data_IF_267935541637
#
_entry.id   IF_267935541637
#
_cell.length_a   1.000
_cell.length_b   1.000
_cell.length_c   1.000
_cell.angle_alpha   90.00
_cell.angle_beta   90.00
_cell.angle_gamma   90.00
#
_symmetry.space_group_name_H-M   'P 1'
#
loop_
_entity.id
_entity.type
_entity.pdbx_description
1 polymer ?
#
# COMPACT_ATOMS: atom_id res chain seq x y z
N UNK A 1 2.17 2.95 35.15
CA UNK A 1 2.66 3.05 34.72
C UNK A 1 1.78 3.55 34.03
N UNK A 2 2.24 4.25 33.52
CA UNK A 2 1.81 4.94 31.97
C UNK A 2 1.76 4.04 31.52
N UNK A 3 0.82 3.63 31.05
CA UNK A 3 0.60 2.32 29.91
C UNK A 3 1.28 3.06 28.76
N UNK A 4 1.76 2.28 28.03
CA UNK A 4 2.04 2.84 26.36
C UNK A 4 1.22 3.71 25.94
N UNK A 5 1.18 5.25 25.20
CA UNK A 5 0.49 6.14 25.23
C UNK A 5 -0.37 5.05 23.94
N UNK A 6 -1.72 5.73 23.95
CA UNK A 6 -2.45 4.93 23.01
C UNK A 6 -2.48 5.59 21.45
N UNK A 7 -1.45 6.97 21.38
CA UNK A 7 -1.15 7.38 20.22
C UNK A 7 -0.08 6.60 19.56
N UNK A 8 0.55 5.61 20.23
CA UNK A 8 1.73 4.77 19.30
C UNK A 8 1.16 3.79 19.16
N UNK A 9 0.14 3.09 19.17
CA UNK A 9 0.01 1.77 18.85
C UNK A 9 -0.37 1.98 17.44
N UNK A 10 -1.14 2.53 16.62
CA UNK A 10 -1.24 2.94 15.45
C UNK A 10 -0.56 2.65 14.68
N UNK A 11 0.80 3.68 14.71
CA UNK A 11 2.37 3.97 14.28
C UNK A 11 2.93 2.53 14.29
N UNK A 12 3.01 1.98 15.41
CA UNK A 12 3.24 0.70 15.58
C UNK A 12 2.78 -0.63 15.02
N UNK A 13 0.97 -0.11 14.85
CA UNK A 13 0.51 -1.34 13.74
C UNK A 13 0.47 -1.79 12.45
N UNK A 14 0.98 -0.32 12.19
CA UNK A 14 1.09 0.07 10.62
C UNK A 14 1.88 -0.77 9.70
N UNK A 15 2.96 -1.49 10.32
CA UNK A 15 3.38 -2.41 9.28
C UNK A 15 3.05 -3.89 9.40
N UNK A 16 1.81 -3.92 10.75
CA UNK A 16 1.38 -5.37 10.60
C UNK A 16 -0.37 -5.10 9.38
N UNK A 17 -0.73 -3.58 9.53
CA UNK A 17 -2.07 -3.59 8.43
C UNK A 17 -1.51 -3.50 7.31
N UNK A 18 -0.02 -3.26 6.86
CA UNK A 18 0.62 -3.41 5.32
C UNK A 18 0.51 -4.69 3.96
N UNK A 19 1.04 -5.53 5.98
CA UNK A 19 1.21 -6.99 5.46
C UNK A 19 -0.54 -7.72 5.44
N UNK A 20 -1.43 -7.14 6.45
CA UNK A 20 -2.62 -7.68 6.24
C UNK A 20 -3.21 -7.16 4.81
N UNK A 21 -3.29 -6.28 4.60
CA UNK A 21 -3.80 -5.48 2.82
C UNK A 21 -2.72 -6.52 1.86
N UNK A 22 -1.45 -6.76 1.98
CA UNK A 22 -1.21 -7.62 1.10
C UNK A 22 -1.49 -9.14 1.18
N UNK A 23 -1.23 -9.48 2.14
CA UNK A 23 -2.08 -10.81 2.18
C UNK A 23 -3.88 -11.04 1.68
N UNK A 24 -4.69 -10.09 2.12
CA UNK A 24 -6.05 -9.59 1.46
C UNK A 24 -6.25 -9.78 0.23
N UNK A 25 -4.78 -8.84 -0.76
CA UNK A 25 -5.29 -8.45 -1.65
C UNK A 25 -4.27 -9.98 -2.71
N UNK A 26 -3.55 -10.51 -2.32
CA UNK A 26 -2.72 -11.89 -2.74
C UNK A 26 -3.38 -12.88 -2.80
N UNK A 27 -4.92 -13.04 -1.86
CA UNK A 27 -5.88 -14.08 -2.17
C UNK A 27 -6.56 -14.41 -3.53
N UNK A 28 -6.63 -13.12 -4.06
CA UNK A 28 -7.31 -12.97 -5.17
C UNK A 28 -6.05 -13.42 -6.28
N UNK A 29 -5.07 -13.32 -5.72
CA UNK A 29 -4.26 -13.56 -7.27
C UNK A 29 -3.70 -12.52 -7.63
N UNK A 30 -2.83 -12.27 -9.07
CA UNK A 30 -2.45 -11.85 -9.51
C UNK A 30 -3.13 -11.11 -10.73
N UNK A 31 -2.68 -9.78 -11.29
CA UNK A 31 -3.04 -9.59 -12.20
C UNK A 31 -4.88 -8.75 -12.00
N UNK A 32 -4.73 -7.67 -10.95
CA UNK A 32 -5.69 -7.15 -10.46
C UNK A 32 -5.28 -5.58 -10.69
N UNK A 33 -6.39 -4.52 -10.85
CA UNK A 33 -6.73 -3.19 -10.77
C UNK A 33 -5.96 -2.46 -9.19
N UNK A 34 -5.20 -0.98 -9.18
CA UNK A 34 -5.11 -0.73 -8.04
C UNK A 34 -6.09 -0.62 -6.96
N UNK A 35 -6.04 -1.30 -5.86
CA UNK A 35 -6.99 -1.38 -4.72
C UNK A 35 -6.63 -0.31 -3.78
N UNK A 36 -7.58 1.21 -3.42
CA UNK A 36 -7.34 1.37 -2.08
C UNK A 36 -7.98 1.25 -0.74
N UNK A 37 -7.86 1.38 0.44
CA UNK A 37 -8.21 1.18 1.47
C UNK A 37 -8.01 1.96 2.35
N UNK A 38 -9.16 2.47 3.12
CA UNK A 38 -9.35 3.29 4.33
C UNK A 38 -8.71 2.75 5.12
N UNK A 39 -7.94 3.28 6.11
CA UNK A 39 -7.53 2.52 7.43
C UNK A 39 -8.22 3.60 8.56
N UNK A 40 -9.39 2.47 9.34
CA UNK A 40 -10.13 3.21 10.89
C UNK A 40 -9.73 2.39 12.07
N UNK A 41 -10.02 3.20 13.11
CA UNK A 41 -9.56 2.41 14.51
C UNK A 41 -10.73 1.71 14.53
N UNK A 42 -10.15 0.66 14.87
CA UNK A 42 -11.15 -0.57 15.34
C UNK A 42 -12.30 -0.16 16.38
N UNK A 43 -11.55 0.26 17.36
CA UNK A 43 -12.82 0.88 18.40
C UNK A 43 -13.82 1.42 17.53
N UNK A 44 -13.45 2.69 16.44
CA UNK A 44 -14.59 3.38 15.93
C UNK A 44 -14.77 2.74 15.33
N UNK A 45 -15.17 1.77 14.61
CA UNK A 45 -15.39 1.03 13.91
C UNK A 45 -16.76 -0.22 14.21
N UNK A 46 -16.03 -0.59 15.36
CA UNK A 46 -17.00 -1.35 16.40
C UNK A 46 -18.26 -0.17 17.07
N UNK A 47 -18.00 0.81 17.71
CA UNK A 47 -19.18 1.96 17.71
C UNK A 47 -20.10 2.11 16.56
N UNK A 48 -19.81 2.16 15.77
CA UNK A 48 -20.71 2.41 14.92
C UNK A 48 -21.59 0.94 14.21
N UNK A 49 -20.91 0.15 14.37
CA UNK A 49 -21.37 -1.53 14.08
C UNK A 49 -20.61 -2.81 15.08
N UNK A 50 -21.17 -2.61 16.42
CA UNK A 50 -21.34 -3.76 17.17
C UNK A 50 -21.53 -5.25 16.87
N UNK A 51 -22.27 -5.13 15.94
CA UNK A 51 -21.96 -6.58 15.38
C UNK A 51 -20.70 -7.48 14.72
N UNK A 52 -19.70 -6.42 14.64
CA UNK A 52 -18.76 -7.10 14.08
C UNK A 52 -17.73 -7.07 15.39
N UNK A 53 -18.18 -7.06 16.50
CA UNK A 53 -17.68 -7.78 17.93
C UNK A 53 -16.69 -9.08 17.64
N UNK A 54 -17.18 -9.96 17.14
CA UNK A 54 -16.99 -11.19 16.87
C UNK A 54 -16.18 -11.42 15.55
N UNK A 55 -15.83 -10.79 15.06
CA UNK A 55 -14.88 -10.64 14.08
C UNK A 55 -13.62 -9.41 14.05
N UNK A 56 -13.74 -8.64 14.87
CA UNK A 56 -12.74 -7.55 14.97
C UNK A 56 -12.27 -7.74 16.00
N UNK A 57 -10.80 -7.35 16.45
CA UNK A 57 -10.39 -7.17 17.44
C UNK A 57 -9.58 -6.58 18.28
N UNK A 58 -9.97 -5.42 18.47
CA UNK A 58 -9.09 -3.50 18.40
C UNK A 58 -7.63 -4.05 19.13
N UNK A 59 -7.43 -4.94 20.17
CA UNK A 59 -6.76 -5.21 21.20
C UNK A 59 -5.10 -6.18 19.91
N UNK A 60 -6.09 -7.03 18.97
CA UNK A 60 -5.14 -7.06 18.36
C UNK A 60 -4.50 -6.38 16.76
N UNK A 61 -5.75 -5.61 16.32
CA UNK A 61 -6.21 -5.07 14.61
C UNK A 61 -6.54 -3.83 15.04
N UNK A 62 -5.72 -2.71 16.00
CA UNK A 62 -5.60 -1.75 16.13
C UNK A 62 -6.68 -1.04 14.87
N UNK A 63 -6.00 -1.28 13.68
CA UNK A 63 -6.80 -0.28 12.33
C UNK A 63 -7.43 -1.77 11.72
N UNK A 64 -8.30 -0.80 11.13
CA UNK A 64 -8.98 -1.84 10.31
C UNK A 64 -9.00 -1.60 9.16
N UNK A 65 -8.45 -2.95 8.06
CA UNK A 65 -8.20 -1.63 6.56
C UNK A 65 -9.96 -1.79 5.87
N UNK A 66 -10.17 -1.10 5.27
CA UNK A 66 -12.10 -0.96 4.76
C UNK A 66 -11.30 -0.64 3.21
N UNK A 67 -11.94 -1.89 1.92
CA UNK A 67 -11.93 -1.46 0.79
C UNK A 67 -12.66 -0.71 0.05
N UNK A 68 -11.93 -0.12 -0.58
CA UNK A 68 -12.56 1.30 -1.43
C UNK A 68 -12.37 0.56 -2.55
N UNK A 69 -13.20 1.37 -3.64
CA UNK A 69 -13.26 0.83 -5.00
C UNK A 69 -12.52 0.74 -5.91
N UNK A 70 -12.27 0.21 -6.74
CA UNK A 70 -10.73 -0.16 -7.22
C UNK A 70 -10.56 1.39 -8.25
N UNK A 71 -9.15 1.89 -8.50
CA UNK A 71 -8.87 2.72 -8.98
C UNK A 71 -8.30 2.09 -10.65
N UNK A 72 -8.37 3.25 -11.48
CA UNK A 72 -8.14 3.20 -12.79
C UNK A 72 -6.20 3.40 -13.06
N UNK A 73 -5.51 2.47 -13.11
CA UNK A 73 -4.37 1.75 -13.26
C UNK A 73 -3.29 3.22 -14.24
N UNK A 74 -4.11 3.52 -14.64
CA UNK A 74 -3.42 4.88 -16.28
C UNK A 74 -3.79 5.87 -15.54
N UNK A 75 -4.92 6.16 -14.82
CA UNK A 75 -4.80 7.89 -14.23
C UNK A 75 -4.97 7.99 -13.01
N UNK A 76 -3.67 7.09 -11.76
CA UNK A 76 -4.01 6.68 -10.62
C UNK A 76 -3.78 7.73 -9.89
N UNK A 77 -2.60 8.87 -10.39
CA UNK A 77 -2.36 10.21 -9.91
C UNK A 77 -3.06 10.88 -9.58
N UNK A 78 -3.87 10.92 -10.95
CA UNK A 78 -5.56 11.95 -10.95
C UNK A 78 -6.23 11.17 -10.12
N UNK A 79 -6.40 10.48 -10.45
CA UNK A 79 -7.67 9.19 -8.65
C UNK A 79 -7.16 9.63 -7.32
N UNK A 80 -6.00 9.58 -7.34
CA UNK A 80 -5.49 9.93 -5.60
C UNK A 80 -5.26 11.31 -5.60
N UNK A 81 -5.06 12.30 -6.39
CA UNK A 81 -5.43 13.96 -6.32
C UNK A 81 -6.62 14.08 -5.88
N UNK A 82 -8.17 13.51 -6.49
CA UNK A 82 -9.15 13.82 -6.05
C UNK A 82 -9.66 13.10 -4.86
N UNK A 83 -8.98 12.63 -4.45
CA UNK A 83 -9.37 12.12 -3.00
C UNK A 83 -9.60 12.57 -1.73
N UNK A 84 -10.59 12.82 -0.72
CA UNK A 84 -10.66 13.58 0.41
C UNK A 84 -11.39 12.54 1.34
N UNK A 85 -10.77 12.58 2.47
CA UNK A 85 -11.24 11.47 3.56
C UNK A 85 -11.47 12.17 4.55
N UNK A 86 -12.72 11.61 5.14
CA UNK A 86 -13.32 12.28 6.61
C UNK A 86 -12.53 11.52 7.55
N UNK A 87 -12.46 12.38 8.78
CA UNK A 87 -11.51 12.60 10.08
C UNK A 87 -11.13 10.93 10.77
N UNK A 88 -12.30 10.55 10.89
CA UNK A 88 -12.54 9.21 10.96
C UNK A 88 -11.04 8.04 10.50
N UNK A 89 -10.99 8.40 9.66
CA UNK A 89 -10.11 7.73 8.22
C UNK A 89 -8.73 8.34 9.13
N UNK A 90 -7.93 7.48 9.59
CA UNK A 90 -6.48 7.79 10.35
C UNK A 90 -5.53 7.64 9.30
N UNK A 91 -5.66 6.50 8.31
CA UNK A 91 -4.75 6.77 7.15
C UNK A 91 -5.37 6.19 6.05
N UNK A 92 -4.36 5.39 4.89
CA UNK A 92 -4.89 4.53 3.63
C UNK A 92 -3.68 3.71 3.63
N UNK A 93 -4.02 2.79 2.25
CA UNK A 93 -3.21 1.98 1.79
C UNK A 93 -3.88 2.18 0.54
N UNK A 94 -2.73 1.79 -0.12
CA UNK A 94 -2.61 1.32 -1.83
C UNK A 94 -2.38 0.01 -1.90
N UNK A 95 -2.74 -0.62 -2.56
CA UNK A 95 -2.11 -1.93 -3.30
C UNK A 95 -2.12 -1.49 -4.50
N UNK A 96 -1.06 -1.76 -5.03
CA UNK A 96 -0.70 -2.15 -7.08
C UNK A 96 0.08 -2.86 -7.32
N UNK A 97 0.25 -3.56 -8.63
CA UNK A 97 1.04 -4.11 -9.25
C UNK A 97 2.09 -3.63 -10.51
N UNK A 98 3.20 -4.12 -10.09
CA UNK A 98 4.17 -3.19 -10.70
C UNK A 98 5.51 -4.13 -11.05
N UNK A 99 6.31 -3.23 -12.09
CA UNK A 99 7.53 -4.05 -12.64
C UNK A 99 9.10 -3.56 -11.90
N UNK A 100 9.45 -4.52 -11.67
CA UNK A 100 10.85 -4.27 -10.55
C UNK A 100 11.64 -4.68 -12.04
N UNK A 101 12.80 -3.24 -12.02
CA UNK A 101 13.79 -4.10 -13.28
C UNK A 101 15.22 -4.41 -12.09
N UNK A 102 15.89 -5.22 -12.54
CA UNK A 102 17.52 -5.41 -11.93
C UNK A 102 18.25 -4.16 -11.91
N UNK A 103 18.94 -3.14 -11.03
CA UNK A 103 19.89 -1.83 -11.20
C UNK A 103 20.03 -1.50 -12.18
N UNK A 104 20.79 -2.46 -13.31
CA UNK A 104 21.53 -1.47 -14.10
C UNK A 104 20.27 -1.32 -14.87
N UNK A 105 19.17 -2.32 -15.04
CA UNK A 105 18.70 -1.51 -16.22
C UNK A 105 17.86 -0.22 -15.83
N UNK A 106 17.21 -0.50 -14.40
CA UNK A 106 17.11 1.08 -13.98
C UNK A 106 17.57 2.21 -13.69
N UNK A 107 18.93 2.21 -13.89
CA UNK A 107 20.33 2.98 -14.11
C UNK A 107 20.12 3.25 -16.14
N UNK A 108 19.90 2.77 -16.53
CA UNK A 108 20.00 3.24 -18.19
C UNK A 108 18.40 3.76 -18.23
N UNK A 109 17.45 3.62 -17.67
CA UNK A 109 16.33 4.27 -18.05
C UNK A 109 16.55 5.77 -17.53
N UNK A 110 17.12 5.73 -16.06
CA UNK A 110 17.03 7.13 -16.27
C UNK A 110 17.90 8.07 -16.76
N UNK A 111 19.30 7.26 -17.07
CA UNK A 111 19.86 8.14 -17.97
C UNK A 111 19.44 8.34 -19.34
N UNK A 112 18.45 7.56 -19.92
CA UNK A 112 17.75 7.97 -21.44
C UNK A 112 16.92 9.08 -21.28
N UNK A 113 16.42 9.60 -20.53
CA UNK A 113 15.14 10.51 -20.21
C UNK A 113 13.52 10.03 -20.98
N UNK A 114 13.64 9.07 -20.75
CA UNK A 114 12.53 8.24 -21.33
C UNK A 114 10.89 8.82 -20.86
N UNK A 115 10.17 9.33 -21.96
CA UNK A 115 8.68 9.63 -21.21
C UNK A 115 8.23 8.48 -20.49
N UNK A 116 7.06 8.75 -19.92
CA UNK A 116 6.04 7.83 -19.47
C UNK A 116 5.94 6.71 -19.53
N UNK A 117 5.39 6.61 -20.81
CA UNK A 117 5.16 5.66 -21.79
C UNK A 117 6.56 4.61 -22.58
N UNK A 118 7.38 5.41 -22.93
CA UNK A 118 8.33 5.14 -23.37
C UNK A 118 9.51 4.08 -22.41
N UNK A 119 9.24 4.25 -20.77
CA UNK A 119 9.56 3.83 -19.61
C UNK A 119 8.96 2.67 -19.18
N UNK A 120 7.56 2.63 -19.70
CA UNK A 120 7.06 1.56 -18.78
C UNK A 120 7.06 0.59 -20.00
N UNK A 121 7.40 0.67 -21.59
CA UNK A 121 7.34 -0.43 -22.48
C UNK A 121 8.74 -0.85 -22.10
N UNK A 122 10.08 -0.02 -21.83
CA UNK A 122 10.96 -0.35 -21.70
C UNK A 122 10.80 -1.62 -20.50
N UNK A 123 10.34 -1.35 -19.51
CA UNK A 123 10.08 -2.09 -18.44
C UNK A 123 9.30 -3.39 -18.76
N UNK A 124 8.22 -3.46 -19.44
CA UNK A 124 7.44 -4.31 -19.70
C UNK A 124 8.42 -5.35 -20.61
N UNK A 125 9.27 -4.73 -21.25
CA UNK A 125 9.78 -5.88 -22.58
C UNK A 125 10.91 -6.22 -21.82
N UNK A 126 11.27 -5.58 -20.78
CA UNK A 126 13.25 -6.26 -20.25
C UNK A 126 12.79 -7.57 -19.96
N UNK A 127 13.91 -8.40 -20.32
CA UNK A 127 13.92 -9.87 -19.78
C UNK A 127 14.07 -10.38 -18.50
N UNK A 128 14.90 -9.15 -17.98
CA UNK A 128 14.68 -9.88 -16.62
C UNK A 128 13.81 -8.91 -15.32
N UNK A 129 12.81 -8.40 -16.29
CA UNK A 129 12.08 -7.57 -15.62
C UNK A 129 11.11 -8.84 -14.31
N UNK A 130 10.75 -7.96 -13.26
CA UNK A 130 9.60 -9.47 -12.42
C UNK A 130 8.39 -8.36 -12.16
N UNK A 131 7.05 -9.38 -11.97
CA UNK A 131 6.23 -8.04 -11.21
C UNK A 131 6.03 -8.48 -10.10
N UNK A 132 5.32 -7.43 -9.48
CA UNK A 132 5.83 -7.61 -7.74
C UNK A 132 4.13 -7.01 -7.23
N UNK A 133 3.78 -6.89 -5.99
CA UNK A 133 3.12 -6.13 -5.57
C UNK A 133 3.23 -5.32 -4.51
N UNK A 134 3.30 -3.95 -4.36
CA UNK A 134 3.14 -3.08 -3.55
C UNK A 134 2.41 -2.53 -2.54
N UNK A 135 2.37 -2.87 -1.62
CA UNK A 135 1.81 -1.89 -0.89
C UNK A 135 2.22 -1.43 0.35
N UNK A 136 1.80 0.16 -0.27
CA UNK A 136 1.86 0.93 0.66
C UNK A 136 0.76 1.77 1.37
N UNK A 137 1.24 2.16 2.91
CA UNK A 137 0.07 2.45 4.05
C UNK A 137 1.11 3.39 4.66
N UNK A 138 -0.15 4.60 5.11
CA UNK A 138 0.30 5.89 5.67
C UNK A 138 -0.77 5.93 6.29
N UNK A 139 0.03 7.07 7.82
CA UNK A 139 -1.06 8.00 8.63
C UNK A 139 -1.21 8.64 8.21
N UNK A 140 -1.91 9.68 9.25
CA UNK A 140 -1.72 11.34 9.17
C UNK A 140 -0.73 11.69 9.59
N UNK A 141 0.02 11.19 10.83
CA UNK A 141 1.17 11.62 11.34
C UNK A 141 2.36 11.54 10.47
N UNK A 142 2.26 11.10 9.35
CA UNK A 142 3.59 11.15 9.03
C UNK A 142 3.96 9.80 8.37
N UNK A 143 3.50 8.87 9.43
CA UNK A 143 3.93 7.20 9.16
C UNK A 143 3.69 6.80 8.31
N UNK A 144 4.95 5.55 7.72
CA UNK A 144 4.82 5.05 6.70
C UNK A 144 5.17 3.55 6.55
N UNK A 145 4.38 2.77 5.88
CA UNK A 145 5.09 1.24 5.70
C UNK A 145 4.77 0.52 4.30
N UNK A 146 5.64 -0.06 3.82
CA UNK A 146 5.76 -0.56 2.60
C UNK A 146 5.84 -2.47 2.22
N UNK A 147 5.62 -2.98 1.80
CA UNK A 147 5.44 -3.89 2.07
C UNK A 147 5.66 -5.06 0.09
N UNK A 148 6.64 -5.61 -0.55
CA UNK A 148 6.71 -5.45 -1.50
C UNK A 148 6.69 -7.07 -1.87
N UNK A 149 5.77 -8.15 -2.39
CA UNK A 149 5.62 -9.30 -3.09
C UNK A 149 6.05 -9.39 -4.48
N UNK A 150 7.30 -10.45 -4.13
CA UNK A 150 7.90 -10.18 -5.67
C UNK A 150 7.48 -11.42 -6.64
N UNK A 151 6.72 -11.32 -7.74
CA UNK A 151 5.92 -12.80 -8.14
C UNK A 151 7.46 -13.64 -8.23
N UNK A 152 7.12 -15.14 -7.84
CA UNK A 152 7.78 -16.21 -7.95
C UNK A 152 7.61 -16.60 -9.55
N UNK A 153 8.33 -17.75 -9.39
CA UNK A 153 8.80 -18.45 -10.66
C UNK A 153 9.00 -19.77 -10.86
N UNK A 154 9.55 -20.69 -11.80
CA UNK A 154 9.81 -21.84 -11.58
C UNK A 154 11.19 -22.17 -10.92
N UNK A 155 11.79 -20.92 -11.97
CA UNK A 155 13.05 -21.11 -11.20
C UNK A 155 13.48 -19.86 -9.84
N UNK A 156 12.48 -18.91 -9.86
CA UNK A 156 13.11 -17.75 -8.48
C UNK A 156 12.05 -18.26 -7.60
N UNK A 157 12.30 -17.82 -6.41
CA UNK A 157 11.16 -17.90 -5.33
C UNK A 157 10.74 -16.62 -5.37
N UNK A 158 9.26 -16.51 -4.95
CA UNK A 158 8.76 -15.40 -4.07
C UNK A 158 9.05 -14.82 -2.89
N UNK A 159 9.37 -13.45 -2.93
CA UNK A 159 10.01 -12.87 -2.36
C UNK A 159 8.91 -11.87 -1.15
N UNK A 160 9.46 -11.43 0.01
CA UNK A 160 8.85 -10.90 0.47
C UNK A 160 9.47 -9.38 1.09
N UNK A 161 9.54 -8.47 0.53
CA UNK A 161 10.51 -7.49 1.16
C UNK A 161 9.60 -6.09 2.14
N UNK A 162 10.19 -5.98 3.16
CA UNK A 162 9.06 -4.75 3.91
C UNK A 162 10.14 -3.29 3.83
N UNK A 163 9.84 -1.97 4.06
CA UNK A 163 10.84 -1.07 4.01
C UNK A 163 9.69 0.28 3.91
N UNK A 164 10.08 1.07 4.73
CA UNK A 164 9.14 2.40 4.91
C UNK A 164 9.30 2.98 3.51
N UNK A 165 10.15 3.03 3.30
CA UNK A 165 10.65 3.64 1.41
C UNK A 165 10.98 3.23 0.68
N UNK A 166 10.47 1.98 0.53
CA UNK A 166 10.45 1.18 -0.72
C UNK A 166 9.63 1.92 -2.13
N UNK A 167 8.57 3.13 -1.69
CA UNK A 167 8.39 4.14 -3.01
C UNK A 167 7.76 4.96 -1.84
N UNK A 168 8.59 5.94 -2.00
CA UNK A 168 8.55 7.68 -1.34
C UNK A 168 7.45 8.28 -2.08
N UNK A 169 7.21 8.49 -3.12
CA UNK A 169 6.92 8.95 -4.40
C UNK A 169 4.98 8.76 -4.01
N UNK A 170 4.81 7.52 -3.90
CA UNK A 170 3.94 6.92 -3.70
C UNK A 170 3.43 7.31 -2.12
N UNK A 171 3.93 6.94 -1.33
CA UNK A 171 3.50 7.72 0.02
C UNK A 171 3.32 8.79 0.20
N UNK A 172 4.08 9.81 -0.54
CA UNK A 172 3.77 10.99 -0.30
C UNK A 172 2.26 11.60 -0.70
N UNK A 173 1.99 10.88 -2.34
CA UNK A 173 0.87 11.25 -2.43
C UNK A 173 -0.19 10.36 -2.00
N UNK A 174 -0.15 9.45 -1.18
CA UNK A 174 -1.16 8.99 0.07
C UNK A 174 -1.43 10.02 0.96
N UNK A 175 0.00 10.58 1.75
CA UNK A 175 -0.56 11.37 2.53
C UNK A 175 -0.84 12.44 1.89
N UNK A 176 -0.82 13.25 1.17
CA UNK A 176 -1.37 14.06 0.37
C UNK A 176 -3.10 14.26 0.56
N UNK A 177 -3.34 13.34 0.24
CA UNK A 177 -4.64 12.77 0.15
C UNK A 177 -5.55 12.91 1.58
N UNK A 178 -4.77 12.97 2.50
CA UNK A 178 -5.33 12.69 4.27
C UNK A 178 -5.14 14.24 4.54
N UNK A 179 -4.64 14.92 3.82
CA UNK A 179 -4.49 16.82 4.27
C UNK A 179 -6.05 16.80 4.20
N UNK A 180 -6.64 17.90 4.92
CA UNK A 180 -7.86 18.61 4.88
C UNK A 180 -7.99 19.58 3.87
#
# INVERSE_FOLDING_TARGET
MAGVPASEKPTVALPAVAREVEQFVSAAGWNQPPQLFALVPTTDLLAQQPELAGQLDPLSSPLTPIAQDALPSDQLDRALAGIVWPEVVRGCALAQEIVVLPPEAEEALSEEELDDEAARRFAAEHPQRREARLVAAVLRDGSAACVLRLRGSVEVPEEVVEHPELAPNLTHALLETLKP
#
